data_IF_769770337300
#
_entry.id   IF_769770337300
#
_cell.length_a   1.000
_cell.length_b   1.000
_cell.length_c   1.000
_cell.angle_alpha   90.00
_cell.angle_beta   90.00
_cell.angle_gamma   90.00
#
_symmetry.space_group_name_H-M   'P 1'
#
loop_
_entity.id
_entity.type
_entity.pdbx_description
1 polymer ?
#
# COMPACT_ATOMS: atom_id res chain seq x y z
N UNK A 1 -9.58 12.17 -63.68
CA UNK A 1 -9.56 11.21 -62.34
C UNK A 1 -10.26 10.37 -62.22
N UNK A 2 -10.40 8.71 -62.14
CA UNK A 2 -11.07 7.46 -62.05
C UNK A 2 -11.92 7.93 -60.98
N UNK A 3 -13.33 7.50 -60.88
CA UNK A 3 -14.19 7.74 -60.33
C UNK A 3 -13.53 6.08 -59.42
N UNK A 4 -13.66 5.27 -59.35
CA UNK A 4 -13.15 4.55 -58.78
C UNK A 4 -11.73 3.98 -58.11
N UNK A 5 -10.91 4.99 -58.81
CA UNK A 5 -9.37 5.53 -57.68
C UNK A 5 -10.05 6.51 -56.10
N UNK A 6 -10.89 7.42 -56.96
CA UNK A 6 -11.83 8.22 -55.50
C UNK A 6 -12.21 8.08 -54.63
N UNK A 7 -12.78 7.36 -55.31
CA UNK A 7 -13.46 6.13 -54.10
C UNK A 7 -13.08 5.26 -53.12
N UNK A 8 -11.91 4.74 -53.74
CA UNK A 8 -11.20 3.70 -53.32
C UNK A 8 -10.36 4.71 -52.09
N UNK A 9 -9.71 5.62 -52.13
CA UNK A 9 -9.33 7.00 -51.74
C UNK A 9 -10.11 7.19 -50.33
N UNK A 10 -11.28 7.85 -50.83
CA UNK A 10 -12.43 8.29 -49.64
C UNK A 10 -12.21 7.25 -48.38
N UNK A 11 -12.95 5.74 -49.05
CA UNK A 11 -12.83 4.42 -47.98
C UNK A 11 -11.47 4.15 -47.24
N UNK A 12 -10.45 4.29 -47.98
CA UNK A 12 -9.29 3.90 -46.91
C UNK A 12 -9.18 5.72 -46.10
N UNK A 13 -9.40 6.23 -46.16
CA UNK A 13 -9.17 7.85 -45.50
C UNK A 13 -10.41 7.63 -44.27
N UNK A 14 -11.88 6.74 -44.92
CA UNK A 14 -12.80 6.92 -43.43
C UNK A 14 -12.39 5.39 -42.51
N UNK A 15 -11.74 4.88 -43.36
CA UNK A 15 -11.39 3.74 -42.56
C UNK A 15 -9.96 4.07 -41.33
N UNK A 16 -9.22 5.26 -41.94
CA UNK A 16 -8.21 5.53 -41.06
C UNK A 16 -8.67 6.62 -40.42
N UNK A 17 -9.99 7.22 -40.19
CA UNK A 17 -10.44 8.03 -39.28
C UNK A 17 -11.16 7.10 -38.00
N UNK A 18 -11.53 5.93 -38.51
CA UNK A 18 -12.33 5.07 -37.22
C UNK A 18 -11.26 4.37 -36.61
N UNK A 19 -10.12 4.23 -37.14
CA UNK A 19 -8.54 3.40 -35.62
C UNK A 19 -8.12 4.69 -35.25
N UNK A 20 -8.84 5.83 -35.37
CA UNK A 20 -8.48 6.42 -34.07
C UNK A 20 -9.29 6.02 -32.94
N UNK A 21 -9.63 5.03 -32.56
CA UNK A 21 -9.86 4.29 -30.98
C UNK A 21 -9.45 5.40 -30.36
N UNK A 22 -10.36 6.04 -29.34
CA UNK A 22 -9.99 6.86 -28.12
C UNK A 22 -9.56 5.20 -26.84
N UNK A 23 -8.12 5.72 -27.05
CA UNK A 23 -7.39 5.41 -26.07
C UNK A 23 -8.02 5.66 -24.56
N UNK A 24 -9.12 4.81 -24.22
CA UNK A 24 -9.19 5.05 -22.55
C UNK A 24 -8.06 4.93 -22.00
N UNK A 25 -7.71 6.44 -21.18
CA UNK A 25 -7.04 6.22 -20.05
C UNK A 25 -7.33 5.06 -19.13
N UNK A 26 -5.92 3.81 -18.86
CA UNK A 26 -6.56 3.04 -17.81
C UNK A 26 -5.81 2.97 -16.83
N UNK A 27 -6.01 2.79 -15.46
CA UNK A 27 -5.07 2.93 -14.65
C UNK A 27 -4.63 1.81 -14.25
N UNK A 28 -3.44 1.75 -13.76
CA UNK A 28 -2.56 0.53 -13.87
C UNK A 28 -3.15 -0.64 -12.60
N UNK A 29 -3.03 -1.94 -13.34
CA UNK A 29 -3.35 -2.41 -12.10
C UNK A 29 -2.64 -2.45 -10.88
N UNK A 30 -2.71 -3.27 -9.77
CA UNK A 30 -2.77 -2.93 -8.56
C UNK A 30 -0.77 -4.24 -8.59
N UNK A 31 -0.01 -3.59 -8.06
CA UNK A 31 1.33 -3.81 -7.69
C UNK A 31 0.84 -5.21 -6.80
N UNK A 32 2.09 -5.89 -6.49
CA UNK A 32 1.87 -6.75 -5.30
C UNK A 32 3.30 -6.55 -4.65
N UNK A 33 3.40 -6.09 -3.51
CA UNK A 33 2.53 -5.67 -2.19
C UNK A 33 1.84 -4.35 -3.44
N UNK A 34 0.81 -3.68 -2.98
CA UNK A 34 0.09 -2.52 -3.33
C UNK A 34 -0.04 -1.67 -2.62
N UNK A 35 0.39 -1.56 -1.51
CA UNK A 35 0.06 -0.78 -0.31
C UNK A 35 0.81 0.81 -0.34
N UNK A 36 2.36 0.50 -1.53
CA UNK A 36 3.44 1.46 -1.70
C UNK A 36 3.71 1.13 -3.26
N UNK A 37 2.33 1.75 -4.03
CA UNK A 37 2.93 1.40 -5.80
C UNK A 37 3.89 3.42 -6.36
N UNK A 38 5.12 3.11 -6.38
CA UNK A 38 5.67 4.34 -7.04
C UNK A 38 5.40 3.65 -8.35
N UNK A 39 4.51 4.61 -9.45
CA UNK A 39 4.78 4.07 -11.05
C UNK A 39 5.50 5.32 -11.15
N UNK A 40 5.77 6.29 -10.39
CA UNK A 40 6.84 7.01 -10.98
C UNK A 40 8.15 7.43 -10.49
N UNK A 41 8.49 6.36 -9.82
CA UNK A 41 9.62 6.24 -9.09
C UNK A 41 10.50 6.94 -8.25
N UNK A 42 9.65 7.51 -7.58
CA UNK A 42 9.99 9.18 -6.75
C UNK A 42 9.87 8.39 -4.87
N UNK A 43 9.47 7.24 -4.98
CA UNK A 43 9.08 6.66 -3.01
C UNK A 43 10.98 6.07 -3.08
N UNK A 44 11.51 6.37 -1.70
CA UNK A 44 12.51 5.66 -1.74
C UNK A 44 12.22 4.03 -1.34
N UNK A 45 12.90 3.08 -1.32
CA UNK A 45 12.45 1.55 -0.99
C UNK A 45 12.27 1.39 0.56
N UNK A 46 13.17 2.31 1.18
CA UNK A 46 13.13 1.97 2.93
C UNK A 46 11.22 2.79 3.22
N UNK A 47 10.99 3.37 2.38
CA UNK A 47 9.23 3.84 2.43
C UNK A 47 8.40 3.37 2.18
N UNK A 48 8.74 2.59 0.91
CA UNK A 48 7.63 1.51 0.53
C UNK A 48 7.74 0.57 1.69
N UNK A 49 8.69 0.25 1.93
CA UNK A 49 8.88 -1.38 3.09
C UNK A 49 8.38 -0.91 4.16
N UNK A 50 8.12 0.20 4.49
CA UNK A 50 7.66 1.13 6.09
C UNK A 50 6.20 1.06 5.86
N UNK A 51 5.61 1.44 4.21
CA UNK A 51 3.97 1.57 4.51
C UNK A 51 3.41 0.11 4.57
N UNK A 52 4.19 -0.51 4.01
CA UNK A 52 4.29 -2.05 3.86
C UNK A 52 3.86 -2.55 4.97
N UNK A 53 4.71 -2.49 5.99
CA UNK A 53 4.95 -2.85 7.22
C UNK A 53 3.80 -2.36 8.24
N UNK A 54 3.64 -1.10 7.60
CA UNK A 54 2.40 -0.07 8.84
C UNK A 54 0.89 -0.53 8.51
N UNK A 55 0.82 -1.11 7.18
CA UNK A 55 -0.63 -1.52 6.96
C UNK A 55 -0.92 -2.96 7.33
N UNK A 56 0.21 -3.90 7.20
CA UNK A 56 0.26 -5.47 7.70
C UNK A 56 -0.70 -5.21 9.24
N UNK A 57 0.33 -4.45 10.27
CA UNK A 57 -0.39 -4.06 11.24
C UNK A 57 -2.07 -3.67 11.34
N UNK A 58 -2.31 -2.65 10.66
CA UNK A 58 -3.74 -2.11 10.45
C UNK A 58 -4.93 -3.06 10.08
N UNK A 59 -3.96 -4.07 8.55
CA UNK A 59 -5.00 -5.09 8.26
C UNK A 59 -5.59 -6.17 9.36
N UNK A 60 -4.38 -6.54 9.94
CA UNK A 60 -4.37 -7.70 11.11
C UNK A 60 -5.19 -7.17 11.83
N UNK A 61 -5.19 -5.71 12.24
CA UNK A 61 -6.07 -4.91 13.66
C UNK A 61 -7.73 -4.77 12.79
N UNK A 62 -7.60 -4.11 12.03
CA UNK A 62 -9.26 -3.99 11.68
C UNK A 62 -9.92 -4.20 10.80
N UNK A 63 -8.74 -4.36 9.39
CA UNK A 63 -8.91 -4.75 8.02
C UNK A 63 -8.46 -2.88 7.59
N UNK A 64 -8.00 -2.29 7.52
CA UNK A 64 -7.87 -1.24 7.24
C UNK A 64 -6.79 -0.57 6.29
N UNK A 65 -6.32 -0.06 5.18
CA UNK A 65 -5.95 -0.32 4.63
C UNK A 65 -5.22 1.25 4.05
N UNK A 66 -4.32 2.14 3.90
CA UNK A 66 -3.31 2.92 3.80
C UNK A 66 -2.84 2.73 2.44
N UNK A 67 -2.99 3.24 0.97
CA UNK A 67 -2.55 3.34 0.07
C UNK A 67 -2.02 4.38 -0.43
N UNK A 68 -0.91 4.24 -0.94
CA UNK A 68 -0.22 5.42 -1.55
C UNK A 68 0.38 5.08 -3.04
N UNK A 69 -0.23 5.59 -3.79
CA UNK A 69 -0.15 5.77 -5.39
C UNK A 69 1.00 6.91 -5.90
N UNK A 70 1.84 6.55 -6.14
CA UNK A 70 2.42 7.53 -7.20
C UNK A 70 2.82 7.62 -8.80
N UNK A 71 1.80 8.47 -9.74
CA UNK A 71 2.16 8.40 -11.39
C UNK A 71 2.83 9.53 -11.70
N UNK A 72 3.18 9.42 -13.07
CA UNK A 72 3.86 10.84 -13.99
C UNK A 72 2.76 11.46 -14.13
N UNK A 73 1.74 10.69 -15.12
CA UNK A 73 0.56 11.82 -15.78
C UNK A 73 -0.55 10.28 -14.80
N UNK A 74 -2.13 11.31 -15.37
CA UNK A 74 -3.24 11.26 -15.19
C UNK A 74 -3.89 10.75 -16.79
N UNK A 75 -2.98 10.55 -17.62
CA UNK A 75 -3.43 10.52 -19.06
C UNK A 75 -4.82 11.19 -19.40
N UNK A 76 -5.34 12.37 -18.97
CA UNK A 76 -6.01 13.29 -19.07
C UNK A 76 -7.17 12.98 -18.59
N UNK A 77 -7.49 12.29 -17.48
CA UNK A 77 -8.51 12.01 -16.21
C UNK A 77 -8.20 13.03 -15.70
N UNK A 78 -9.29 13.50 -14.79
CA UNK A 78 -9.42 14.27 -13.67
C UNK A 78 -9.11 13.42 -12.41
N UNK A 79 -7.94 13.99 -11.53
CA UNK A 79 -7.45 13.45 -10.44
C UNK A 79 -8.71 12.79 -9.61
N UNK A 80 -9.40 12.97 -9.41
CA UNK A 80 -10.89 12.44 -8.45
C UNK A 80 -11.25 11.29 -9.38
N UNK A 81 -11.35 11.56 -10.33
CA UNK A 81 -11.96 10.53 -11.47
C UNK A 81 -10.79 9.00 -11.16
N UNK A 82 -9.58 9.38 -11.19
CA UNK A 82 -8.64 8.33 -11.29
C UNK A 82 -8.33 7.69 -10.44
N UNK A 83 -8.31 8.66 -9.09
CA UNK A 83 -8.07 7.96 -7.48
C UNK A 83 -9.63 7.22 -7.27
N UNK A 84 -10.81 7.42 -7.70
CA UNK A 84 -11.92 7.11 -7.69
C UNK A 84 -11.67 5.53 -8.34
N UNK A 85 -11.20 5.54 -9.35
CA UNK A 85 -11.23 4.58 -10.23
C UNK A 85 -10.03 3.21 -9.93
N UNK A 86 -8.94 3.70 -9.23
CA UNK A 86 -7.72 3.30 -8.52
C UNK A 86 -8.57 2.34 -7.33
N UNK A 87 -8.72 3.11 -6.40
CA UNK A 87 -9.42 3.03 -5.04
C UNK A 87 -10.66 1.61 -5.28
N UNK A 88 -11.82 1.54 -6.67
CA UNK A 88 -12.58 0.64 -6.64
C UNK A 88 -11.62 -0.44 -7.21
N UNK A 89 -11.01 -0.29 -8.11
CA UNK A 89 -10.69 -1.70 -8.84
C UNK A 89 -9.70 -2.54 -8.21
N UNK A 90 -8.89 -1.51 -7.56
CA UNK A 90 -7.88 -2.47 -6.28
C UNK A 90 -8.53 -2.63 -5.17
N UNK A 91 -9.81 -2.02 -4.90
CA UNK A 91 -10.75 -2.73 -3.62
C UNK A 91 -10.28 -2.34 -2.56
N UNK A 92 -9.57 -1.31 -2.22
CA UNK A 92 -8.92 -0.96 -0.92
C UNK A 92 -9.74 -0.99 0.30
N UNK A 93 -9.14 -1.37 1.04
CA UNK A 93 -9.78 -1.58 2.36
C UNK A 93 -10.66 -2.76 2.17
N UNK A 94 -11.43 -2.88 4.06
CA UNK A 94 -11.68 -4.04 4.01
C UNK A 94 -13.75 -4.16 3.31
N UNK A 95 -14.11 -4.89 2.45
CA UNK A 95 -15.35 -4.52 1.70
C UNK A 95 -16.32 -3.88 3.00
N UNK A 96 -16.70 -4.98 3.47
CA UNK A 96 -17.74 -5.12 4.83
C UNK A 96 -17.48 -3.69 5.36
N UNK A 97 -16.41 -2.75 6.00
CA UNK A 97 -16.17 -1.68 6.52
C UNK A 97 -16.10 -0.57 5.95
N UNK A 98 -15.22 -0.68 4.56
CA UNK A 98 -15.27 0.42 3.54
C UNK A 98 -14.21 1.53 4.16
N UNK A 99 -13.17 0.98 4.84
CA UNK A 99 -11.97 1.68 5.67
C UNK A 99 -10.60 1.74 4.92
N UNK A 100 -10.78 2.00 3.23
CA UNK A 100 -9.87 2.28 2.82
C UNK A 100 -8.95 3.24 3.01
N UNK A 101 -8.33 3.59 2.92
CA UNK A 101 -7.22 5.49 2.26
C UNK A 101 -6.58 4.99 1.38
N UNK A 102 -6.67 6.32 0.29
CA UNK A 102 -5.53 6.45 -1.01
C UNK A 102 -5.04 7.54 -1.14
N UNK A 103 -4.21 8.13 -1.15
CA UNK A 103 -3.35 8.70 -1.44
C UNK A 103 -3.00 8.92 -3.02
N UNK A 104 -2.95 9.92 -3.69
CA UNK A 104 -2.32 9.49 -5.48
C UNK A 104 -1.30 10.73 -5.16
N UNK A 105 -0.59 11.11 -5.54
CA UNK A 105 0.42 11.99 -6.07
C UNK A 105 0.72 11.48 -7.86
N UNK A 106 0.46 12.49 -8.63
CA UNK A 106 0.31 12.79 -9.85
C UNK A 106 1.67 14.11 -9.90
N UNK A 107 2.81 13.54 -10.20
CA UNK A 107 4.31 14.07 -10.25
C UNK A 107 4.07 15.22 -11.57
N UNK A 108 4.05 14.78 -12.74
CA UNK A 108 3.92 15.41 -13.68
C UNK A 108 2.74 16.72 -14.02
N UNK A 109 2.01 16.26 -13.38
CA UNK A 109 0.87 17.36 -13.50
C UNK A 109 0.95 18.47 -11.98
N UNK A 110 1.89 18.23 -11.14
CA UNK A 110 1.87 18.69 -9.96
C UNK A 110 0.77 19.20 -9.22
N UNK A 111 0.52 17.21 -8.77
CA UNK A 111 -0.88 17.45 -8.42
C UNK A 111 -1.32 16.21 -7.44
N UNK A 112 -1.85 16.58 -6.59
CA UNK A 112 -2.21 15.29 -5.61
C UNK A 112 -3.92 15.16 -5.02
N UNK A 113 -4.14 13.85 -4.85
CA UNK A 113 -5.38 13.40 -4.19
C UNK A 113 -5.41 12.73 -3.04
N UNK A 114 -6.34 12.71 -1.88
CA UNK A 114 -6.28 11.94 -1.07
C UNK A 114 -8.27 11.52 -1.14
N UNK A 115 -8.14 10.20 -0.64
CA UNK A 115 -9.80 9.85 -0.23
C UNK A 115 -9.72 8.98 0.31
N UNK A 116 -10.76 8.84 1.23
CA UNK A 116 -10.96 7.70 2.16
C UNK A 116 -12.33 7.18 1.67
N UNK A 117 -12.74 5.47 2.19
CA UNK A 117 -13.84 4.94 2.42
C UNK A 117 -14.59 5.58 3.15
N UNK A 118 -16.20 5.19 2.86
CA UNK A 118 -17.43 5.62 4.17
C UNK A 118 -17.06 5.27 5.05
N UNK A 119 -16.47 4.17 5.48
CA UNK A 119 -16.42 3.83 6.80
C UNK A 119 -15.33 4.96 7.89
N UNK A 120 -14.66 5.05 7.14
CA UNK A 120 -13.73 6.53 7.51
C UNK A 120 -14.32 8.05 7.97
N UNK A 121 -15.22 7.91 6.75
CA UNK A 121 -15.66 9.45 6.56
C UNK A 121 -16.10 10.58 8.10
N UNK A 122 -16.40 9.40 9.38
CA UNK A 122 -16.47 10.06 10.49
C UNK A 122 -14.99 10.42 11.13
N UNK A 123 -13.78 9.61 10.98
CA UNK A 123 -12.75 9.85 11.89
C UNK A 123 -11.95 10.70 10.89
N UNK A 124 -11.90 10.67 9.52
CA UNK A 124 -10.32 11.24 8.53
C UNK A 124 -12.51 12.01 7.60
N UNK A 125 -12.68 12.96 8.28
CA UNK A 125 -13.28 14.07 7.61
C UNK A 125 -12.34 14.54 6.16
N UNK A 126 -13.20 14.74 4.97
CA UNK A 126 -12.78 16.12 4.22
C UNK A 126 -12.04 16.82 4.72
N UNK A 127 -12.24 17.51 5.57
CA UNK A 127 -11.25 18.90 6.07
C UNK A 127 -10.02 18.45 7.01
N UNK A 128 -10.24 17.13 7.86
CA UNK A 128 -9.18 16.81 8.17
C UNK A 128 -8.05 16.05 7.23
N UNK A 129 -8.73 15.60 6.29
CA UNK A 129 -7.87 15.30 4.94
C UNK A 129 -6.91 16.69 4.11
N UNK A 130 -7.93 17.72 4.27
CA UNK A 130 -7.03 18.94 3.46
C UNK A 130 -6.39 19.32 4.66
N UNK A 131 -6.40 19.06 6.02
CA UNK A 131 -5.48 19.75 6.67
C UNK A 131 -4.16 19.18 6.71
N UNK A 132 -4.65 17.84 6.55
CA UNK A 132 -3.13 16.55 6.56
C UNK A 132 -2.39 17.20 5.58
N UNK A 133 -2.96 17.10 3.89
CA UNK A 133 -2.44 17.35 3.14
C UNK A 133 -1.37 18.71 2.98
N UNK A 134 -2.28 19.80 3.64
CA UNK A 134 -1.54 21.41 3.60
C UNK A 134 -0.77 20.85 4.38
N UNK A 135 -0.38 20.64 5.71
CA UNK A 135 0.91 20.34 6.63
C UNK A 135 1.83 19.35 6.62
N UNK A 136 1.64 18.47 6.23
CA UNK A 136 1.94 16.98 5.88
C UNK A 136 2.94 16.66 4.60
N UNK A 137 2.69 17.07 3.56
CA UNK A 137 2.77 17.00 2.05
C UNK A 137 2.79 18.26 1.03
N UNK A 138 2.51 19.35 1.32
CA UNK A 138 2.35 20.18 0.46
C UNK A 138 3.96 21.17 0.09
N UNK A 139 4.28 21.08 1.36
CA UNK A 139 5.51 22.02 1.32
C UNK A 139 6.90 21.08 0.77
N UNK A 140 6.64 19.64 0.96
CA UNK A 140 8.00 18.76 0.54
C UNK A 140 7.40 18.57 -0.74
N UNK A 141 6.00 18.35 -1.17
CA UNK A 141 5.40 18.39 -2.90
C UNK A 141 5.71 19.42 -3.63
N UNK A 142 5.94 20.62 -3.26
CA UNK A 142 6.36 21.87 -3.61
C UNK A 142 7.71 21.93 -4.07
N UNK A 143 8.40 21.49 -2.69
CA UNK A 143 10.12 21.07 -2.88
C UNK A 143 10.96 19.69 -3.95
N UNK A 144 9.54 19.02 -4.34
CA UNK A 144 9.56 18.16 -5.47
C UNK A 144 10.54 16.91 -4.46
N UNK A 145 10.56 16.77 -3.37
CA UNK A 145 10.21 15.61 -1.78
C UNK A 145 9.55 15.01 -1.88
N UNK A 146 9.02 14.32 -2.74
CA UNK A 146 8.00 13.18 -2.82
C UNK A 146 7.81 11.94 -1.36
N UNK A 147 8.78 11.64 -1.88
CA UNK A 147 9.33 10.77 -0.77
C UNK A 147 8.83 11.13 0.92
N UNK A 148 9.56 12.20 1.39
CA UNK A 148 9.43 12.73 2.63
C UNK A 148 7.65 13.62 2.49
N UNK A 149 7.06 13.98 1.37
CA UNK A 149 5.77 14.43 1.84
C UNK A 149 5.38 13.19 1.78
N UNK A 150 5.03 11.89 0.96
CA UNK A 150 4.29 10.79 1.32
C UNK A 150 4.70 9.98 2.45
N UNK A 151 5.69 10.09 3.06
CA UNK A 151 6.01 9.31 4.46
C UNK A 151 4.77 10.43 5.17
N UNK A 152 5.96 11.45 5.80
CA UNK A 152 4.34 12.31 6.35
C UNK A 152 3.46 12.02 6.51
N UNK A 153 2.47 12.65 5.40
CA UNK A 153 1.21 12.26 4.77
C UNK A 153 0.86 10.44 5.19
N UNK A 154 1.21 9.61 4.95
CA UNK A 154 1.12 8.30 5.36
C UNK A 154 1.12 8.00 7.19
N UNK A 155 2.39 8.45 7.40
CA UNK A 155 2.06 8.57 9.24
C UNK A 155 0.89 9.51 9.76
N UNK A 156 0.79 10.49 9.52
CA UNK A 156 -0.56 11.37 9.70
C UNK A 156 -1.98 10.63 10.06
N UNK A 157 -2.17 10.21 8.00
CA UNK A 157 -3.69 9.42 7.54
C UNK A 157 -3.70 8.02 9.04
N UNK A 158 -2.14 7.17 9.22
CA UNK A 158 -2.01 6.23 9.54
C UNK A 158 -2.43 6.42 11.27
N UNK A 159 -2.04 7.51 11.67
CA UNK A 159 -2.38 7.67 13.32
C UNK A 159 -3.78 7.96 13.15
N UNK A 160 -4.69 8.34 12.23
CA UNK A 160 -5.89 9.25 12.84
C UNK A 160 -6.77 7.38 12.88
N UNK A 161 -6.43 6.79 11.55
CA UNK A 161 -7.11 5.02 11.40
C UNK A 161 -6.79 4.28 12.84
N UNK A 162 -5.69 4.53 13.02
CA UNK A 162 -4.99 3.47 13.87
C UNK A 162 -5.76 4.09 15.43
N UNK A 163 -5.69 5.35 15.80
CA UNK A 163 -6.58 5.91 16.82
C UNK A 163 -8.21 5.86 17.15
N UNK A 164 -8.73 5.95 15.69
CA UNK A 164 -10.27 5.26 15.68
C UNK A 164 -10.33 3.97 15.67
N UNK A 165 -9.81 3.09 15.13
CA UNK A 165 -10.15 1.69 15.66
C UNK A 165 -9.69 0.79 17.16
N UNK A 166 -8.63 1.85 17.52
CA UNK A 166 -8.23 1.44 19.17
C UNK A 166 -7.19 0.54 19.05
N UNK A 167 -6.32 0.46 17.78
CA UNK A 167 -5.29 -0.24 17.17
C UNK A 167 -4.02 -0.68 18.33
N UNK A 168 -4.06 0.12 19.09
CA UNK A 168 -3.35 0.01 20.22
C UNK A 168 -3.77 -1.03 21.36
N UNK A 169 -4.82 -0.51 21.53
CA UNK A 169 -5.13 -1.51 22.79
C UNK A 169 -5.54 -3.22 22.57
N UNK A 170 -5.98 -3.00 20.98
CA UNK A 170 -5.61 -4.69 20.54
C UNK A 170 -4.34 -5.61 20.08
N UNK A 171 -3.75 -4.67 20.36
CA UNK A 171 -1.98 -5.10 20.47
C UNK A 171 -1.41 -5.68 21.72
N UNK A 172 -1.98 -4.57 22.86
CA UNK A 172 -2.07 -4.61 24.27
C UNK A 172 -2.87 -5.90 24.78
N UNK A 173 -3.65 -6.19 24.49
CA UNK A 173 -4.62 -7.09 24.50
C UNK A 173 -3.99 -8.60 24.15
N UNK A 174 -3.51 -8.69 22.71
CA UNK A 174 -3.12 -9.45 22.25
C UNK A 174 -1.54 -10.25 22.80
N UNK A 175 -0.91 -9.09 23.64
CA UNK A 175 0.73 -9.19 24.00
C UNK A 175 0.07 -9.64 25.50
N UNK A 176 -0.75 -9.55 26.13
CA UNK A 176 -1.31 -10.12 27.52
C UNK A 176 -1.82 -11.50 27.31
N UNK A 177 -2.12 -12.11 26.26
CA UNK A 177 -2.88 -13.42 26.13
C UNK A 177 -1.57 -14.31 26.17
N UNK A 178 -0.44 -14.21 26.47
CA UNK A 178 0.64 -15.37 27.01
C UNK A 178 0.34 -16.38 27.67
N UNK A 179 -0.84 -17.48 27.69
CA UNK A 179 -1.10 -18.01 28.31
C UNK A 179 0.54 -18.79 28.80
N UNK A 180 0.07 -18.63 30.39
CA UNK A 180 1.32 -19.55 31.48
C UNK A 180 1.72 -20.87 30.71
N UNK A 181 0.98 -21.48 29.85
CA UNK A 181 1.26 -22.91 29.33
C UNK A 181 2.69 -22.67 28.31
N UNK A 182 2.65 -21.51 27.45
CA UNK A 182 3.71 -21.44 26.62
C UNK A 182 4.71 -21.34 26.90
N UNK A 183 5.01 -20.56 28.42
CA UNK A 183 6.53 -20.77 28.94
C UNK A 183 6.84 -21.64 29.18
N UNK A 184 6.01 -22.69 30.05
CA UNK A 184 6.77 -24.44 30.29
C UNK A 184 7.00 -25.07 28.65
N UNK A 185 6.74 -24.62 27.50
CA UNK A 185 7.18 -25.70 26.66
C UNK A 185 8.74 -24.85 25.87
N UNK A 186 8.52 -23.68 26.39
CA UNK A 186 9.56 -23.00 25.92
C UNK A 186 11.20 -23.55 26.80
N UNK A 187 10.91 -23.85 27.96
CA UNK A 187 11.73 -24.31 28.77
C UNK A 187 12.22 -25.66 28.64
N UNK A 188 10.84 -26.75 28.56
CA UNK A 188 11.13 -27.83 28.30
C UNK A 188 12.28 -28.31 26.85
N UNK A 189 11.99 -27.30 26.09
CA UNK A 189 12.21 -27.35 24.47
C UNK A 189 13.96 -27.08 24.74
N UNK A 190 14.16 -26.10 25.56
CA UNK A 190 15.92 -25.58 25.67
C UNK A 190 16.43 -26.68 26.52
N UNK A 191 16.05 -27.26 27.35
CA UNK A 191 16.58 -28.45 28.42
C UNK A 191 16.18 -29.69 27.80
N UNK A 192 15.86 -30.27 26.48
CA UNK A 192 15.83 -31.21 26.30
C UNK A 192 16.86 -30.92 24.90
N UNK A 193 17.07 -29.75 24.45
CA UNK A 193 18.35 -29.30 23.61
C UNK A 193 19.67 -29.67 24.20
N UNK A 194 19.57 -28.96 25.25
CA UNK A 194 20.90 -29.13 26.33
C UNK A 194 21.49 -30.88 26.46
N UNK A 195 20.13 -31.57 27.16
CA UNK A 195 20.30 -32.83 27.52
C UNK A 195 21.08 -33.79 25.89
N UNK A 196 20.41 -33.32 25.36
CA UNK A 196 20.87 -33.82 23.53
C UNK A 196 22.32 -33.63 23.63
N UNK A 197 22.79 -32.24 23.45
CA UNK A 197 23.94 -32.30 23.07
C UNK A 197 24.98 -31.89 23.65
N UNK A 198 24.66 -32.63 25.28
CA UNK A 198 25.07 -32.73 26.57
C UNK A 198 25.99 -34.65 26.35
N UNK A 199 24.42 -35.39 26.10
CA UNK A 199 24.82 -36.88 25.45
C UNK A 199 25.76 -36.99 24.33
N UNK A 200 25.39 -36.45 23.11
CA UNK A 200 26.34 -36.27 21.67
C UNK A 200 27.95 -35.81 22.22
N UNK A 201 28.17 -35.23 23.47
CA UNK A 201 29.51 -34.91 23.49
C UNK A 201 29.92 -36.08 24.67
N UNK A 202 29.04 -36.44 25.66
CA UNK A 202 29.33 -37.93 25.94
C UNK A 202 29.44 -39.25 25.14
N UNK A 203 29.09 -39.19 23.77
CA UNK A 203 28.91 -40.03 23.40
C UNK A 203 30.56 -40.14 21.97
N UNK A 204 31.02 -38.81 22.37
CA UNK A 204 32.57 -38.46 21.24
C UNK A 204 33.17 -38.90 22.08
N UNK A 205 33.33 -38.21 23.22
CA UNK A 205 33.79 -38.77 24.40
C UNK A 205 34.86 -39.81 24.33
N UNK A 206 33.77 -40.48 25.04
CA UNK A 206 33.75 -42.25 24.77
C UNK A 206 34.12 -43.10 23.67
N UNK A 207 34.02 -42.55 22.17
CA UNK A 207 34.50 -42.84 21.02
C UNK A 207 35.96 -42.53 21.39
N UNK A 208 36.13 -41.24 21.72
CA UNK A 208 37.74 -41.05 21.79
C UNK A 208 38.66 -41.51 22.85
N UNK A 209 37.66 -42.30 23.84
CA UNK A 209 38.45 -43.23 24.49
C UNK A 209 38.53 -44.51 23.90
N UNK A 210 38.26 -45.00 23.47
CA UNK A 210 38.32 -46.33 22.81
C UNK A 210 39.18 -46.50 21.56
N UNK A 211 39.55 -45.45 20.89
CA UNK A 211 40.29 -45.29 19.63
C UNK A 211 42.12 -44.60 20.23
#
# INVERSE_FOLDING_TARGET
>A
MNKRLTAALLTVFLTMLFACGSAFAAVPDAPEPFYAADFANVLEQETEDYITEQNGVLENACGAQIVVVTTDFLDGMDIEDYAYTIFNNWKIGDADKNNGVLLLLAIGEENYWCMQGKGLESALTSGMIDDILWNDLEEDFAAGDYDSGARKTFDALYAVVYDYYDVGAAEGAAGNTVSEEDADWTMGTIIGLLIMVLVIVAVVVLIAKLV
#
